data_IF_558397467463
#
_entry.id   IF_558397467463
#
_cell.length_a   1.000
_cell.length_b   1.000
_cell.length_c   1.000
_cell.angle_alpha   90.00
_cell.angle_beta   90.00
_cell.angle_gamma   90.00
#
_symmetry.space_group_name_H-M   'P 1'
#
loop_
_entity.id
_entity.type
_entity.pdbx_description
1 polymer ?
#
# COMPACT_ATOMS: atom_id res chain seq x y z
N UNK A 1 17.20 27.15 -1.08
CA UNK A 1 18.02 26.56 -1.90
C UNK A 1 19.25 27.02 -2.32
N UNK A 2 19.91 28.16 -1.72
CA UNK A 2 21.68 28.26 -2.19
C UNK A 2 22.45 27.58 -1.22
N UNK A 3 21.91 27.08 -0.08
CA UNK A 3 22.23 26.33 1.10
C UNK A 3 22.30 24.81 0.50
N UNK A 4 21.64 24.31 0.20
CA UNK A 4 21.74 22.71 -0.22
C UNK A 4 22.39 22.46 -1.68
N UNK A 5 22.32 23.46 -2.60
CA UNK A 5 22.93 23.73 -4.03
C UNK A 5 24.61 23.53 -3.16
N UNK A 6 24.89 24.83 -2.26
CA UNK A 6 26.35 24.85 -2.00
C UNK A 6 26.81 23.42 -1.76
N UNK A 7 26.20 23.11 -0.01
CA UNK A 7 26.20 22.20 0.42
C UNK A 7 25.98 20.03 -0.49
N UNK A 8 25.92 20.24 -1.03
CA UNK A 8 26.19 19.58 -2.66
C UNK A 8 27.09 19.38 -3.26
N UNK A 9 27.48 20.91 -3.92
CA UNK A 9 29.11 21.27 -3.82
C UNK A 9 30.05 20.83 -3.60
N UNK A 10 30.42 20.90 -2.24
CA UNK A 10 31.33 20.94 -0.82
C UNK A 10 31.28 19.19 -0.74
N UNK A 11 30.34 18.52 -0.79
CA UNK A 11 30.69 17.10 0.26
C UNK A 11 31.06 16.49 -1.23
N UNK A 12 32.20 16.05 -0.49
CA UNK A 12 33.06 14.94 -1.73
C UNK A 12 32.00 13.62 -1.92
N UNK A 13 32.62 13.29 -2.97
CA UNK A 13 32.06 11.97 -3.10
C UNK A 13 31.87 10.35 -2.63
N UNK A 14 31.29 10.02 -1.95
CA UNK A 14 31.42 9.10 -0.76
C UNK A 14 30.89 9.14 0.38
N UNK A 15 31.31 10.77 0.61
CA UNK A 15 30.76 11.37 1.93
C UNK A 15 29.34 11.77 2.40
N UNK A 16 28.22 11.69 1.52
CA UNK A 16 26.60 11.74 1.40
C UNK A 16 26.43 11.84 2.45
N UNK A 17 26.50 10.28 2.89
CA UNK A 17 26.01 9.91 4.02
C UNK A 17 26.28 10.33 5.26
N UNK A 18 27.51 10.62 5.62
CA UNK A 18 27.79 11.99 6.70
C UNK A 18 27.36 13.00 6.66
N UNK A 19 26.83 13.43 5.67
CA UNK A 19 26.06 14.86 5.66
C UNK A 19 24.79 15.11 6.76
N UNK A 20 24.33 15.89 7.30
CA UNK A 20 23.49 16.50 8.28
C UNK A 20 22.75 17.41 8.06
N UNK A 21 21.64 17.84 7.81
CA UNK A 21 21.29 19.29 7.29
C UNK A 21 19.77 19.85 8.62
N UNK A 22 20.64 21.17 9.29
CA UNK A 22 20.08 21.62 10.26
C UNK A 22 18.90 21.61 9.80
N UNK A 23 17.85 21.88 11.07
CA UNK A 23 16.38 22.01 11.30
C UNK A 23 16.15 23.15 10.94
N UNK A 24 16.82 24.17 11.03
CA UNK A 24 17.04 25.45 10.67
C UNK A 24 16.65 25.89 9.10
N UNK A 25 17.16 25.22 8.10
CA UNK A 25 17.15 25.24 6.96
C UNK A 25 16.26 24.07 6.46
N UNK A 26 15.96 23.19 6.94
CA UNK A 26 15.47 21.91 6.42
C UNK A 26 14.05 21.26 8.22
N UNK A 27 13.92 22.11 8.50
CA UNK A 27 12.73 21.16 9.33
C UNK A 27 12.13 19.91 9.27
N UNK A 28 12.60 18.73 9.75
CA UNK A 28 12.35 17.13 9.70
C UNK A 28 10.17 17.22 9.57
N UNK A 29 9.93 17.77 10.70
CA UNK A 29 8.62 18.14 10.57
C UNK A 29 7.71 18.77 9.26
N UNK A 30 8.51 19.35 8.59
CA UNK A 30 7.72 19.79 7.26
C UNK A 30 8.04 19.47 6.08
N UNK A 31 9.32 19.22 5.94
CA UNK A 31 9.98 18.45 4.57
C UNK A 31 11.59 17.52 5.02
N UNK A 32 11.25 16.68 4.41
CA UNK A 32 12.35 15.53 4.85
C UNK A 32 13.09 15.92 3.32
N UNK A 33 14.84 15.82 3.86
CA UNK A 33 15.55 16.02 2.23
C UNK A 33 16.57 14.35 2.68
N UNK A 34 16.11 13.62 0.93
CA UNK A 34 16.89 12.36 0.77
C UNK A 34 18.30 12.72 0.22
N UNK A 35 18.99 11.71 0.55
CA UNK A 35 19.63 11.64 -0.77
C UNK A 35 19.45 9.96 -1.34
N UNK A 36 20.21 9.77 -2.44
CA UNK A 36 19.85 8.49 -3.05
C UNK A 36 20.63 7.57 -2.59
N UNK A 37 20.91 6.55 -2.12
CA UNK A 37 22.04 5.45 -1.94
C UNK A 37 21.15 3.96 -2.95
N UNK A 38 21.77 2.87 -2.78
CA UNK A 38 21.58 1.41 -2.86
C UNK A 38 21.75 0.99 -1.68
N UNK A 39 20.53 -0.70 -1.97
CA UNK A 39 21.06 -0.94 -0.60
C UNK A 39 21.67 -2.30 -0.75
N UNK A 40 22.51 -3.41 -0.35
CA UNK A 40 22.92 -5.04 -0.26
C UNK A 40 22.48 -5.44 -1.81
N UNK A 41 21.55 -5.31 -2.03
CA UNK A 41 20.61 -5.86 -2.97
C UNK A 41 20.79 -5.50 -4.16
N UNK A 42 21.46 -3.97 -4.44
CA UNK A 42 21.49 -2.50 -5.67
C UNK A 42 20.48 -2.46 -5.90
N UNK A 43 19.44 -2.38 -4.82
CA UNK A 43 17.90 -1.30 -5.05
C UNK A 43 17.90 -0.35 -4.54
N UNK A 44 17.51 0.52 -5.33
CA UNK A 44 17.10 2.32 -4.98
C UNK A 44 17.05 2.17 -3.54
N UNK A 45 17.45 3.20 -2.57
CA UNK A 45 17.14 3.33 -1.47
C UNK A 45 17.16 4.92 -1.20
N UNK A 46 16.18 5.80 0.00
CA UNK A 46 16.61 6.94 0.24
C UNK A 46 16.58 7.60 1.43
N UNK A 47 18.26 7.55 2.27
CA UNK A 47 18.27 7.49 2.79
C UNK A 47 17.96 9.22 3.75
N UNK A 48 17.48 9.71 4.84
CA UNK A 48 16.94 11.30 5.28
C UNK A 48 18.32 11.39 6.20
N UNK A 49 19.03 12.84 5.22
CA UNK A 49 19.85 14.08 6.07
C UNK A 49 19.52 14.68 7.07
N UNK A 50 17.85 14.74 7.29
CA UNK A 50 17.63 15.81 8.27
C UNK A 50 16.63 14.68 9.22
N UNK A 51 16.87 14.27 9.29
CA UNK A 51 16.71 12.53 10.36
C UNK A 51 15.15 12.62 9.82
N UNK A 52 14.16 11.69 10.95
CA UNK A 52 12.98 11.07 11.17
C UNK A 52 12.16 12.09 11.91
N UNK A 53 11.05 13.00 11.85
CA UNK A 53 9.95 13.27 12.41
C UNK A 53 8.71 13.35 12.18
N UNK A 54 7.89 13.08 12.85
CA UNK A 54 6.53 12.79 13.18
C UNK A 54 6.14 14.10 12.19
N UNK A 55 5.38 13.95 10.85
CA UNK A 55 4.56 15.14 10.37
C UNK A 55 2.82 15.07 9.74
N UNK A 56 2.84 15.92 9.68
CA UNK A 56 1.27 16.27 9.16
C UNK A 56 0.30 15.20 10.71
N UNK A 57 0.55 14.95 11.65
CA UNK A 57 -0.28 14.68 12.52
C UNK A 57 0.31 13.27 12.69
N UNK A 58 1.49 12.59 11.73
CA UNK A 58 1.88 11.29 12.26
C UNK A 58 2.54 11.00 13.03
N UNK A 59 3.08 9.61 13.09
CA UNK A 59 4.04 9.44 14.37
C UNK A 59 5.07 9.20 12.88
N UNK A 60 6.29 9.45 14.01
CA UNK A 60 7.58 9.60 13.15
C UNK A 60 8.06 8.47 12.60
N UNK A 61 7.40 7.26 12.55
CA UNK A 61 7.72 5.48 11.91
C UNK A 61 6.33 5.85 10.86
N UNK A 62 5.61 6.29 10.70
CA UNK A 62 4.48 6.78 9.79
C UNK A 62 5.27 6.04 8.58
N UNK A 63 6.03 7.11 8.04
CA UNK A 63 6.68 7.34 6.28
C UNK A 63 7.45 6.48 6.33
N UNK A 64 8.56 6.52 7.59
CA UNK A 64 9.82 4.91 7.37
C UNK A 64 9.11 3.57 7.22
N UNK A 65 8.07 3.49 7.45
CA UNK A 65 6.94 2.18 7.20
C UNK A 65 6.70 1.90 6.09
N UNK A 66 5.81 3.06 5.76
CA UNK A 66 5.25 2.66 4.33
C UNK A 66 6.87 2.76 3.37
N UNK A 67 7.98 3.22 3.43
CA UNK A 67 8.86 3.16 1.88
C UNK A 67 9.53 1.68 2.19
N UNK A 68 9.51 1.55 3.38
CA UNK A 68 10.28 0.04 3.19
C UNK A 68 9.20 -0.90 2.80
N UNK A 69 7.82 -0.54 3.23
CA UNK A 69 6.67 -1.98 2.70
C UNK A 69 6.80 -1.83 1.23
N UNK A 70 6.93 -0.17 0.79
CA UNK A 70 6.86 -0.06 -0.58
C UNK A 70 8.04 -0.69 -1.49
N UNK A 71 9.24 -0.56 -0.70
CA UNK A 71 10.85 -1.06 -1.47
C UNK A 71 10.69 -2.65 -1.19
N UNK A 72 9.55 -3.30 -0.28
CA UNK A 72 9.77 -4.68 -0.04
C UNK A 72 8.88 -5.25 -1.76
N UNK A 73 7.27 -4.38 -1.04
CA UNK A 73 7.03 -4.44 -2.48
C UNK A 73 7.17 -4.71 -3.80
N UNK A 74 8.26 -3.81 -4.15
CA UNK A 74 8.53 -3.55 -5.27
C UNK A 74 9.56 -4.44 -5.96
N UNK A 75 10.80 -4.62 -4.74
CA UNK A 75 11.59 -6.02 -5.10
C UNK A 75 11.00 -7.35 -5.45
N UNK A 76 10.25 -7.55 -4.82
CA UNK A 76 9.40 -8.35 -5.29
C UNK A 76 8.48 -8.42 -6.53
N UNK A 77 7.49 -7.39 -6.55
CA UNK A 77 7.05 -7.47 -7.93
C UNK A 77 7.66 -6.81 -9.39
N UNK A 78 9.04 -6.51 -9.24
CA UNK A 78 9.31 -5.52 -10.47
C UNK A 78 11.08 -6.47 -10.54
N UNK A 79 11.55 -7.17 -9.16
CA UNK A 79 12.83 -7.60 -9.78
C UNK A 79 12.98 -9.05 -9.13
N UNK A 80 11.58 -9.82 -8.88
CA UNK A 80 11.16 -11.04 -8.72
C UNK A 80 12.35 -10.98 -6.80
N UNK A 81 12.56 -10.51 -6.30
CA UNK A 81 12.83 -10.27 -5.20
C UNK A 81 12.39 -11.23 -4.20
N UNK A 82 12.36 -12.30 -3.60
CA UNK A 82 11.41 -12.75 -2.68
C UNK A 82 11.77 -11.97 -1.42
N UNK A 83 11.11 -11.23 -1.08
CA UNK A 83 11.28 -10.87 0.92
C UNK A 83 10.65 -11.71 1.85
N UNK A 84 11.75 -12.69 2.34
CA UNK A 84 12.06 -13.54 3.20
C UNK A 84 11.05 -12.98 4.72
N UNK A 85 9.98 -13.08 4.64
CA UNK A 85 9.64 -12.62 5.71
C UNK A 85 8.22 -13.78 6.42
N UNK A 86 8.29 -14.03 7.17
CA UNK A 86 6.99 -14.43 8.06
C UNK A 86 5.77 -13.20 8.27
N UNK A 87 5.55 -13.67 7.44
CA UNK A 87 4.21 -12.69 7.22
C UNK A 87 2.66 -13.03 8.08
N UNK A 88 2.26 -11.96 8.39
CA UNK A 88 0.87 -11.81 8.86
C UNK A 88 -0.36 -12.76 8.94
N UNK A 89 -0.63 -13.21 10.14
CA UNK A 89 -2.12 -14.16 10.19
C UNK A 89 -2.70 -13.56 9.31
N UNK A 90 -3.54 -14.51 8.86
CA UNK A 90 -4.63 -14.06 8.45
C UNK A 90 -5.77 -13.51 9.24
N UNK A 91 -6.60 -12.58 8.38
CA UNK A 91 -7.76 -12.28 9.42
C UNK A 91 -7.75 -11.22 9.95
N UNK A 92 -6.35 -10.18 10.07
CA UNK A 92 -6.54 -9.16 11.13
C UNK A 92 -6.93 -7.77 10.41
N UNK A 93 -7.89 -6.97 10.51
CA UNK A 93 -8.25 -6.13 9.86
C UNK A 93 -7.06 -5.48 9.51
N UNK A 94 -6.90 -4.00 8.68
CA UNK A 94 -5.53 -3.70 8.35
C UNK A 94 -5.57 -2.38 9.51
N UNK A 95 -6.67 -1.86 9.29
CA UNK A 95 -6.89 -0.74 10.33
C UNK A 95 -7.27 -0.61 11.92
N UNK A 96 -6.87 -2.50 12.30
CA UNK A 96 -6.98 -2.69 13.59
C UNK A 96 -5.05 -2.64 13.85
N UNK A 97 -4.23 -2.44 12.83
CA UNK A 97 -2.87 -2.41 13.21
C UNK A 97 -2.57 -0.73 13.21
N UNK A 98 -3.05 0.08 12.47
CA UNK A 98 -2.76 1.40 12.25
C UNK A 98 -3.99 2.44 11.72
N UNK A 99 -4.43 3.41 11.86
CA UNK A 99 -5.74 3.73 11.66
C UNK A 99 -5.36 4.80 9.91
N UNK A 100 -4.31 4.87 9.96
CA UNK A 100 -3.66 5.12 8.97
C UNK A 100 -3.65 4.66 7.73
N UNK A 101 -4.00 2.75 8.21
CA UNK A 101 -4.27 2.03 6.70
C UNK A 101 -5.62 1.90 6.61
N UNK A 102 -6.58 2.49 6.91
CA UNK A 102 -8.08 2.22 6.79
C UNK A 102 -8.58 2.85 5.65
N UNK A 103 -7.87 3.59 5.12
CA UNK A 103 -7.45 3.64 3.13
C UNK A 103 -7.51 2.68 2.43
N UNK A 104 -6.40 1.60 2.87
CA UNK A 104 -6.69 0.74 2.31
C UNK A 104 -7.51 -0.21 2.06
N UNK A 105 -8.11 -0.38 2.82
CA UNK A 105 -9.18 -1.21 2.71
C UNK A 105 -10.27 -0.46 2.30
N UNK A 106 -10.79 0.34 2.04
CA UNK A 106 -11.29 1.29 1.32
C UNK A 106 -10.91 1.53 -0.28
N UNK A 107 -9.56 1.12 -0.96
CA UNK A 107 -8.78 1.23 -1.61
C UNK A 107 -9.36 -0.40 -2.60
N UNK A 108 -9.19 -1.50 -1.55
CA UNK A 108 -9.81 -2.63 -1.59
C UNK A 108 -10.95 -2.64 -2.63
N UNK A 109 -12.01 -2.33 -1.12
CA UNK A 109 -13.43 -2.62 -1.75
C UNK A 109 -13.59 -2.28 -2.84
N UNK A 110 -13.10 -0.66 -3.33
CA UNK A 110 -13.40 -0.38 -4.40
C UNK A 110 -12.92 -1.00 -5.52
N UNK A 111 -11.76 -1.35 -5.32
CA UNK A 111 -11.32 -1.75 -6.93
C UNK A 111 -12.06 -3.87 -6.79
N UNK A 112 -12.47 -4.37 -5.48
CA UNK A 112 -12.89 -5.56 -6.09
C UNK A 112 -14.70 -5.50 -6.41
N UNK A 113 -15.53 -4.00 -6.13
CA UNK A 113 -16.64 -3.33 -6.79
C UNK A 113 -16.53 -3.25 -8.35
N UNK A 114 -14.97 -2.58 -8.85
CA UNK A 114 -14.54 -2.58 -10.01
C UNK A 114 -14.47 -3.91 -10.78
N UNK A 115 -13.86 -4.93 -10.11
CA UNK A 115 -13.97 -6.09 -11.02
C UNK A 115 -15.68 -6.64 -11.31
N UNK A 116 -16.36 -6.58 -10.15
CA UNK A 116 -17.65 -6.89 -9.93
C UNK A 116 -18.50 -6.16 -11.30
N UNK A 117 -18.46 -4.81 -11.17
CA UNK A 117 -18.87 -4.12 -12.41
C UNK A 117 -18.42 -4.24 -13.67
N UNK A 118 -17.65 -4.54 -13.81
CA UNK A 118 -16.62 -5.23 -15.10
C UNK A 118 -16.84 -6.86 -15.41
N UNK A 119 -17.10 -7.30 -14.62
CA UNK A 119 -17.96 -8.48 -14.72
C UNK A 119 -19.40 -8.63 -15.36
N UNK A 120 -20.21 -7.95 -14.59
CA UNK A 120 -21.49 -7.30 -15.65
C UNK A 120 -21.69 -6.78 -16.70
N UNK A 121 -20.44 -5.49 -16.79
CA UNK A 121 -20.14 -5.28 -18.10
C UNK A 121 -19.91 -6.30 -19.21
N UNK A 122 -18.76 -7.47 -19.06
CA UNK A 122 -18.15 -8.20 -19.94
C UNK A 122 -19.80 -8.97 -20.49
N UNK A 123 -20.48 -9.58 -19.55
CA UNK A 123 -22.12 -10.36 -19.81
C UNK A 123 -22.89 -9.00 -20.57
N UNK A 124 -22.98 -7.81 -20.51
CA UNK A 124 -23.83 -7.00 -21.38
C UNK A 124 -23.22 -6.71 -22.99
N UNK A 125 -21.99 -7.20 -22.93
CA UNK A 125 -21.27 -6.76 -24.27
C UNK A 125 -21.76 -7.80 -25.55
N UNK A 126 -21.60 -9.02 -24.45
CA UNK A 126 -21.60 -10.43 -25.07
C UNK A 126 -23.24 -10.77 -25.40
N UNK A 127 -23.59 -9.93 -24.65
CA UNK A 127 -25.64 -10.36 -24.93
C UNK A 127 -25.80 -8.67 -25.81
N UNK A 128 -26.12 -9.18 -27.08
CA UNK A 128 -26.79 -8.53 -28.53
C UNK A 128 -28.29 -7.89 -28.24
N UNK A 129 -28.95 -8.34 -26.88
CA UNK A 129 -30.23 -7.89 -26.66
C UNK A 129 -30.05 -7.20 -25.80
N UNK A 130 -28.98 -6.65 -24.59
CA UNK A 130 -29.12 -5.61 -23.95
C UNK A 130 -29.13 -4.59 -23.96
N UNK A 131 -30.42 -3.67 -23.01
CA UNK A 131 -30.56 -2.43 -23.23
C UNK A 131 -29.16 -1.73 -23.41
N UNK A 132 -29.31 -0.85 -24.38
CA UNK A 132 -27.57 0.36 -24.22
C UNK A 132 -27.38 1.52 -22.99
N UNK A 133 -28.61 1.46 -22.13
CA UNK A 133 -28.76 2.06 -21.17
C UNK A 133 -27.38 1.10 -19.91
N UNK A 134 -27.88 0.05 -19.73
CA UNK A 134 -26.96 -0.66 -18.77
C UNK A 134 -25.34 -0.54 -19.06
N UNK A 135 -24.98 -0.91 -21.09
CA UNK A 135 -23.55 -0.44 -20.86
C UNK A 135 -23.59 0.91 -20.34
N UNK A 136 -24.43 2.03 -20.29
CA UNK A 136 -23.60 3.29 -20.09
C UNK A 136 -23.79 3.41 -18.81
N UNK A 137 -24.54 2.35 -17.74
CA UNK A 137 -25.15 2.65 -16.46
C UNK A 137 -23.44 1.99 -15.62
N UNK A 138 -23.23 0.99 -16.37
CA UNK A 138 -22.03 -0.03 -16.17
C UNK A 138 -20.72 0.85 -16.38
N UNK A 139 -20.63 1.41 -17.41
CA UNK A 139 -19.15 2.54 -17.70
C UNK A 139 -19.14 3.07 -16.64
N UNK A 140 -20.30 4.09 -16.37
CA UNK A 140 -20.41 5.08 -15.51
C UNK A 140 -19.98 4.97 -14.03
N UNK A 141 -20.41 3.60 -13.46
CA UNK A 141 -20.07 3.14 -12.59
C UNK A 141 -18.24 2.63 -12.12
N UNK A 142 -17.64 2.06 -13.31
CA UNK A 142 -16.64 2.22 -13.71
C UNK A 142 -15.58 2.98 -13.23
N UNK A 143 -15.99 4.36 -14.03
CA UNK A 143 -15.69 5.64 -13.78
C UNK A 143 -15.92 6.36 -12.66
N UNK A 144 -16.58 6.08 -11.97
CA UNK A 144 -16.89 6.50 -10.50
C UNK A 144 -15.99 6.02 -9.76
N UNK A 145 -15.33 4.58 -9.69
CA UNK A 145 -15.12 3.63 -8.81
C UNK A 145 -13.61 4.41 -9.15
N UNK A 146 -12.57 5.01 -10.20
CA UNK A 146 -11.72 5.19 -10.06
C UNK A 146 -10.58 6.36 -9.70
N UNK A 147 -12.32 7.34 -10.07
CA UNK A 147 -12.23 8.77 -9.32
C UNK A 147 -12.30 8.43 -7.80
N UNK A 148 -13.21 7.91 -7.06
CA UNK A 148 -13.51 7.34 -5.62
C UNK A 148 -11.71 6.78 -5.29
N UNK A 149 -11.09 6.14 -6.19
CA UNK A 149 -9.60 5.68 -5.90
C UNK A 149 -8.50 6.73 -5.86
N UNK A 150 -8.48 7.76 -6.81
CA UNK A 150 -7.57 8.96 -6.76
C UNK A 150 -8.42 9.76 -5.50
N UNK A 151 -9.40 10.10 -5.06
CA UNK A 151 -9.96 10.67 -3.71
C UNK A 151 -9.18 9.86 -2.77
N UNK A 152 -9.62 8.03 -2.50
CA UNK A 152 -8.52 7.54 -1.70
C UNK A 152 -6.97 8.02 -1.76
N UNK A 153 -6.78 7.71 -2.36
CA UNK A 153 -4.84 8.21 -2.60
C UNK A 153 -4.92 9.30 -2.30
N UNK A 154 -5.74 10.82 -2.48
CA UNK A 154 -5.07 12.61 -2.22
C UNK A 154 -5.56 11.96 -0.22
N UNK A 155 -6.62 11.34 0.05
CA UNK A 155 -6.97 11.42 1.83
C UNK A 155 -5.71 10.52 2.41
N UNK A 156 -5.19 9.67 1.54
CA UNK A 156 -4.62 8.81 2.58
C UNK A 156 -2.48 8.85 1.82
N UNK A 157 -1.98 9.40 2.06
CA UNK A 157 -0.70 10.14 1.08
C UNK A 157 0.40 8.47 0.70
N UNK A 158 0.23 8.10 1.90
CA UNK A 158 1.12 6.28 2.00
C UNK A 158 0.31 5.44 0.66
N UNK A 159 -1.25 5.69 0.03
CA UNK A 159 -1.37 4.88 -0.79
C UNK A 159 -1.42 5.71 -2.13
N UNK A 160 -0.96 6.96 -2.63
CA UNK A 160 -0.89 7.31 -3.29
C UNK A 160 0.31 6.67 -4.63
N UNK A 161 0.78 6.42 -4.38
CA UNK A 161 1.94 4.98 -5.26
C UNK A 161 1.17 3.99 -5.72
N UNK A 162 0.59 3.42 -5.31
CA UNK A 162 0.09 2.34 -5.40
C UNK A 162 -1.33 2.36 -6.11
N UNK A 163 -2.09 3.36 -5.84
CA UNK A 163 -3.36 4.07 -6.76
C UNK A 163 -2.78 4.54 -8.27
N UNK A 164 -1.67 5.06 -8.02
CA UNK A 164 -0.99 6.09 -9.06
C UNK A 164 -0.46 4.75 -10.15
N UNK A 165 0.09 3.83 -9.78
CA UNK A 165 0.57 2.93 -10.86
C UNK A 165 -0.52 2.19 -11.52
N UNK A 166 -1.45 1.87 -10.21
CA UNK A 166 -2.94 1.81 -11.48
C UNK A 166 -3.58 2.05 -12.39
N UNK A 167 -3.64 3.66 -12.09
CA UNK A 167 -4.15 4.46 -13.16
C UNK A 167 -2.82 4.72 -14.45
N UNK A 168 -1.67 4.61 -14.27
CA UNK A 168 -1.16 4.74 -15.31
C UNK A 168 -1.24 3.47 -16.31
N UNK A 169 -1.29 2.42 -15.42
CA UNK A 169 -1.52 1.23 -15.95
C UNK A 169 -2.58 0.66 -17.34
N UNK A 170 -3.75 1.36 -16.22
CA UNK A 170 -4.85 1.72 -16.86
C UNK A 170 -4.65 2.52 -18.26
N UNK A 171 -4.14 3.62 -17.95
CA UNK A 171 -4.21 4.38 -19.20
C UNK A 171 -3.62 4.05 -20.45
N UNK A 172 -2.37 3.00 -20.18
CA UNK A 172 -1.67 2.72 -20.78
C UNK A 172 -2.19 1.36 -21.67
N UNK A 173 -3.79 1.05 -21.36
CA UNK A 173 -4.39 -0.13 -22.03
C UNK A 173 -4.38 0.32 -23.62
N UNK A 174 -4.42 -1.03 -24.75
CA UNK A 174 -4.38 -0.49 -25.85
C UNK A 174 -4.81 -1.48 -26.69
N UNK A 175 -5.37 -0.98 -27.44
CA UNK A 175 -6.59 -2.37 -28.42
C UNK A 175 -8.05 -1.59 -28.65
N UNK A 176 -8.22 -2.52 -29.53
CA UNK A 176 -9.67 -1.55 -29.76
C UNK A 176 -11.02 -2.92 -30.02
N UNK A 177 -10.70 -4.39 -29.42
CA UNK A 177 -11.85 -5.48 -28.72
C UNK A 177 -12.32 -4.80 -27.27
N UNK A 178 -13.38 -4.55 -27.27
CA UNK A 178 -13.98 -4.15 -25.54
C UNK A 178 -14.17 -5.50 -24.72
N UNK A 179 -14.29 -6.77 -25.26
CA UNK A 179 -13.79 -7.74 -24.44
C UNK A 179 -12.70 -7.80 -23.82
N UNK A 180 -11.48 -8.04 -24.45
CA UNK A 180 -10.12 -7.63 -24.24
C UNK A 180 -9.79 -6.75 -23.35
N UNK A 181 -10.51 -5.24 -23.63
CA UNK A 181 -10.08 -3.96 -22.78
C UNK A 181 -10.58 -4.56 -21.42
N UNK A 182 -11.91 -5.16 -21.31
CA UNK A 182 -12.71 -5.44 -20.26
C UNK A 182 -11.93 -6.46 -19.23
N UNK A 183 -11.54 -7.30 -19.94
CA UNK A 183 -10.44 -8.23 -19.18
C UNK A 183 -8.86 -7.87 -18.52
N UNK A 184 -8.32 -6.92 -19.53
CA UNK A 184 -7.43 -6.54 -19.04
C UNK A 184 -7.75 -5.52 -17.74
N UNK A 185 -8.60 -4.68 -17.84
CA UNK A 185 -8.83 -3.74 -16.93
C UNK A 185 -9.13 -4.71 -15.71
N UNK A 186 -9.71 -5.63 -15.27
CA UNK A 186 -10.09 -6.75 -14.49
C UNK A 186 -9.13 -6.94 -14.05
N UNK A 187 -8.05 -7.79 -14.65
CA UNK A 187 -6.51 -7.87 -14.20
C UNK A 187 -5.98 -6.48 -13.49
N UNK A 188 -5.80 -5.32 -13.66
CA UNK A 188 -5.77 -4.50 -13.22
C UNK A 188 -6.27 -3.93 -12.05
N UNK A 189 -7.58 -3.87 -11.90
CA UNK A 189 -8.13 -4.24 -10.72
C UNK A 189 -7.67 -5.44 -9.42
N UNK A 190 -7.53 -6.45 -9.94
CA UNK A 190 -7.15 -7.69 -9.36
C UNK A 190 -5.56 -7.41 -8.88
N UNK A 191 -4.55 -6.65 -9.60
CA UNK A 191 -3.52 -6.59 -9.25
C UNK A 191 -3.38 -5.49 -8.03
N UNK A 192 -4.71 -4.79 -7.91
CA UNK A 192 -4.29 -3.35 -7.17
C UNK A 192 -4.55 -4.05 -6.12
N UNK A 193 -5.82 -4.76 -5.80
CA UNK A 193 -6.09 -5.65 -4.41
C UNK A 193 -4.91 -6.52 -3.41
N UNK A 194 -4.26 -7.24 -4.66
CA UNK A 194 -3.26 -8.09 -4.12
C UNK A 194 -1.76 -6.66 -3.81
N UNK A 195 -2.00 -6.15 -4.43
CA UNK A 195 -0.72 -4.76 -4.07
C UNK A 195 -0.75 -3.94 -2.63
N UNK A 196 -2.34 -3.99 -2.50
CA UNK A 196 -2.91 -3.00 -1.42
C UNK A 196 -2.93 -4.14 -0.40
N UNK A 197 -3.11 -5.68 -0.24
CA UNK A 197 -3.14 -6.34 0.46
C UNK A 197 -1.65 -6.63 1.25
N UNK A 198 -0.93 -7.45 0.13
CA UNK A 198 0.75 -6.96 0.14
C UNK A 198 1.97 -6.08 0.94
N UNK A 199 0.96 -5.02 0.46
CA UNK A 199 1.53 -3.54 0.49
C UNK A 199 1.27 -3.19 2.30
N UNK A 200 -0.11 -3.88 3.23
CA UNK A 200 -0.79 -3.72 4.20
C UNK A 200 0.32 -4.51 4.94
N UNK A 201 0.62 -5.57 4.26
CA UNK A 201 0.89 -6.77 5.28
C UNK A 201 2.36 -6.24 5.20
N UNK A 202 3.34 -5.65 4.50
CA UNK A 202 4.63 -5.59 4.81
C UNK A 202 4.36 -4.12 5.79
N UNK A 203 3.88 -3.07 5.60
CA UNK A 203 3.63 -2.43 6.27
C UNK A 203 3.35 -2.33 8.07
N UNK A 204 2.47 -3.61 8.32
CA UNK A 204 2.16 -4.06 10.07
C UNK A 204 3.98 -4.60 9.94
N UNK A 205 4.15 -5.35 9.26
CA UNK A 205 5.84 -5.84 9.47
C UNK A 205 6.84 -5.07 10.28
N UNK A 206 7.34 -4.06 9.46
CA UNK A 206 7.94 -3.07 9.43
C UNK A 206 7.63 -2.27 10.61
N UNK A 207 6.30 -1.91 11.43
CA UNK A 207 5.38 -1.25 12.47
C UNK A 207 5.77 -2.02 13.53
N UNK A 208 6.04 -3.25 13.46
CA UNK A 208 5.88 -4.11 14.19
C UNK A 208 7.61 -3.76 14.66
N UNK A 209 8.74 -4.18 13.61
CA UNK A 209 9.76 -4.31 14.01
C UNK A 209 10.44 -3.06 14.67
N UNK A 210 9.85 -2.04 14.26
CA UNK A 210 10.52 -0.63 14.62
C UNK A 210 10.10 -0.17 16.18
N UNK A 211 9.52 -0.98 16.63
CA UNK A 211 8.93 -0.90 18.27
C UNK A 211 7.68 0.12 18.00
N UNK A 212 6.39 -0.61 17.54
CA UNK A 212 5.22 -0.85 18.46
C UNK A 212 4.99 -0.90 19.81
N UNK A 213 4.87 0.07 20.33
CA UNK A 213 4.44 0.52 21.95
C UNK A 213 2.70 0.04 21.52
N UNK A 214 2.35 -1.15 20.50
CA UNK A 214 1.14 -0.99 20.16
C UNK A 214 1.33 -2.90 20.84
N UNK A 215 0.59 -2.68 22.12
CA UNK A 215 0.74 -4.21 23.01
C UNK A 215 1.12 -5.40 22.12
N UNK A 216 1.91 -6.22 22.95
CA UNK A 216 1.00 -7.07 23.49
C UNK A 216 -0.25 -7.18 23.04
N UNK A 217 -0.76 -7.90 21.75
CA UNK A 217 -1.70 -8.62 21.07
C UNK A 217 -1.74 -10.25 22.26
N UNK A 218 -1.74 -9.62 23.15
CA UNK A 218 -2.46 -11.40 23.88
C UNK A 218 -2.53 -12.02 22.69
N UNK A 219 -2.41 -13.36 22.43
CA UNK A 219 -3.36 -13.95 21.65
C UNK A 219 -4.92 -14.20 22.68
N UNK A 220 -5.47 -14.07 21.91
CA UNK A 220 -7.06 -14.66 22.76
C UNK A 220 -7.04 -16.20 22.91
N UNK A 221 -6.73 -15.81 24.23
CA UNK A 221 -6.56 -16.79 24.84
C UNK A 221 -7.35 -17.99 24.40
N UNK A 222 -6.64 -19.09 23.81
CA UNK A 222 -7.11 -20.77 23.11
C UNK A 222 -8.42 -20.93 24.50
N UNK A 223 -9.70 -20.78 24.17
CA UNK A 223 -10.60 -21.49 24.91
C UNK A 223 -10.54 -22.92 25.14
N UNK A 224 -9.27 -23.24 26.12
CA UNK A 224 -9.12 -24.52 26.20
C UNK A 224 -10.24 -25.37 26.02
N UNK A 225 -10.73 -26.85 25.49
CA UNK A 225 -12.00 -27.54 25.18
C UNK A 225 -11.85 -27.40 27.05
N UNK A 226 -13.20 -27.20 27.70
CA UNK A 226 -13.65 -27.52 28.76
C UNK A 226 -13.71 -29.42 28.74
N UNK A 227 -12.89 -29.90 29.24
CA UNK A 227 -12.63 -30.97 29.79
C UNK A 227 -13.94 -31.62 30.54
N UNK A 228 -14.87 -31.82 29.67
CA UNK A 228 -15.81 -32.34 30.64
C UNK A 228 -15.48 -33.71 31.47
N UNK A 229 -15.03 -33.61 32.85
CA UNK A 229 -14.96 -34.41 33.81
C UNK A 229 -16.05 -34.83 34.08
N UNK A 230 -16.33 -36.00 33.06
CA UNK A 230 -17.39 -37.49 33.93
C UNK A 230 -16.47 -37.98 35.32
N UNK A 231 -17.42 -37.52 35.75
CA UNK A 231 -16.69 -38.65 37.30
C UNK A 231 -18.39 -39.15 37.66
N UNK A 232 -18.53 -39.93 37.41
CA UNK A 232 -19.80 -41.22 38.30
C UNK A 232 -19.34 -40.49 39.70
N UNK A 233 -20.34 -40.42 40.33
CA UNK A 233 -20.29 -40.98 41.73
C UNK A 233 -21.40 -41.73 42.05
N UNK A 234 -21.93 -42.41 42.40
CA UNK A 234 -23.08 -43.47 42.61
C UNK A 234 -23.74 -43.13 43.87
N UNK A 235 -24.82 -43.47 44.25
CA UNK A 235 -25.91 -44.08 45.08
C UNK A 235 -27.16 -43.46 45.38
#
# INVERSE_FOLDING_TARGET
MAYLAQLRLDTPLGAEGSVEIPAAIADPRQVVVYYSAFDAEGFLDFLPLNGCSGRHGQPDDYYPNARDAYRALWKEEFAGIPVAEELRQPGVPLEAIHPSLAGLTKAIELARAGRQTLAQLHQLVRDVSSPPQLLNDANATVAAIDRHLEEVSLAYPILGAIIRIFIMEKENLRGDDPLQLISETDRLYENLVRRSERFGSLYAHYAVQRGGSAARVRPAARSLPILSSEQHESA
#
